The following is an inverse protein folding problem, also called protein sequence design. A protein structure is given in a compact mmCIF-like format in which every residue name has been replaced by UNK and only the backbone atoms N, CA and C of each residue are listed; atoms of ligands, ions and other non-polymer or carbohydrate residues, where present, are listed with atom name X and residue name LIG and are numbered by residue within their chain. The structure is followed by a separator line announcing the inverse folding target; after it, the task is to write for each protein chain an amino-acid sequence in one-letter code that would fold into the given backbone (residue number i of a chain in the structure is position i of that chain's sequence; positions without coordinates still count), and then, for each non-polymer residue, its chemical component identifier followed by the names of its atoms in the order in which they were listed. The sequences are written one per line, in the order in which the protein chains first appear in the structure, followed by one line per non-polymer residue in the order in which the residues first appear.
data_IF_906997208246
#
_entry.id   IF_906997208246
#
_cell.length_a   1.000
_cell.length_b   1.000
_cell.length_c   1.000
_cell.angle_alpha   90.00
_cell.angle_beta   90.00
_cell.angle_gamma   90.00
#
_symmetry.space_group_name_H-M   'P 1'
#
loop_
_entity.id
_entity.type
_entity.pdbx_description
1 polymer ?
#
# COMPACT_ATOMS: atom_id res chain seq x y z
N UNK A 1 -47.90 37.31 18.67
CA UNK A 1 -46.47 36.56 19.61
C UNK A 1 -46.57 34.74 19.53
N UNK A 2 -47.54 34.42 19.80
CA UNK A 2 -48.13 33.57 19.93
C UNK A 2 -47.85 32.26 18.54
N UNK A 3 -48.47 32.47 17.81
CA UNK A 3 -48.63 31.54 16.68
C UNK A 3 -47.12 31.15 15.70
N UNK A 4 -46.38 32.42 15.96
CA UNK A 4 -45.25 32.68 15.26
C UNK A 4 -44.19 31.43 16.40
N UNK A 5 -44.69 31.78 17.41
CA UNK A 5 -43.79 30.29 17.95
C UNK A 5 -43.95 29.43 17.95
N UNK A 6 -45.73 28.71 18.06
CA UNK A 6 -46.12 27.78 17.21
C UNK A 6 -45.00 26.90 16.12
N UNK A 7 -45.46 28.00 15.02
CA UNK A 7 -44.75 27.36 13.64
C UNK A 7 -43.00 27.49 13.71
N UNK A 8 -42.16 28.14 14.58
CA UNK A 8 -40.61 27.68 15.22
C UNK A 8 -40.48 26.82 15.67
N UNK A 9 -41.53 26.23 16.65
CA UNK A 9 -41.24 25.08 17.49
C UNK A 9 -41.57 23.78 16.52
N UNK A 10 -42.47 23.78 15.59
CA UNK A 10 -42.72 22.96 15.07
C UNK A 10 -41.99 23.05 13.60
N UNK A 11 -40.93 23.69 13.32
CA UNK A 11 -40.09 23.39 12.31
C UNK A 11 -38.71 22.91 13.17
N UNK A 12 -37.93 23.12 14.60
CA UNK A 12 -37.06 22.95 15.39
C UNK A 12 -37.36 21.76 15.51
N UNK A 13 -38.94 20.92 16.14
CA UNK A 13 -39.07 19.71 16.39
C UNK A 13 -39.03 18.54 15.02
N UNK A 14 -39.16 19.55 13.85
CA UNK A 14 -38.95 18.66 12.08
C UNK A 14 -37.63 18.25 12.35
N UNK A 15 -36.92 19.53 12.44
CA UNK A 15 -35.22 19.82 12.13
C UNK A 15 -34.54 18.70 13.32
N UNK A 16 -34.89 18.45 14.37
CA UNK A 16 -34.37 17.78 15.52
C UNK A 16 -34.35 16.77 14.79
N UNK A 17 -36.06 15.95 14.88
CA UNK A 17 -36.41 14.32 14.09
C UNK A 17 -35.62 14.21 12.77
N UNK A 18 -35.16 15.04 11.91
CA UNK A 18 -33.97 14.46 10.99
C UNK A 18 -32.72 14.37 11.83
N UNK A 19 -32.39 15.28 12.59
CA UNK A 19 -31.01 14.94 12.89
C UNK A 19 -31.10 13.71 13.56
N UNK A 20 -31.72 13.58 14.90
CA UNK A 20 -32.48 12.21 15.82
C UNK A 20 -32.04 11.11 14.33
N UNK A 21 -32.75 10.91 13.30
CA UNK A 21 -32.59 10.19 12.41
C UNK A 21 -31.41 9.90 11.53
N UNK A 22 -30.67 10.36 11.18
CA UNK A 22 -29.57 10.99 10.68
C UNK A 22 -28.48 10.58 11.65
N UNK A 23 -28.16 11.43 12.97
CA UNK A 23 -27.50 10.34 14.26
C UNK A 23 -27.52 9.11 14.10
N UNK A 24 -29.40 8.32 14.02
CA UNK A 24 -29.22 6.53 13.90
C UNK A 24 -28.65 5.76 13.40
N UNK A 25 -28.67 6.75 11.92
CA UNK A 25 -28.07 6.02 10.70
C UNK A 25 -26.62 5.79 11.28
N UNK A 26 -26.52 6.91 11.39
CA UNK A 26 -24.45 7.12 11.99
C UNK A 26 -24.08 5.88 13.11
N UNK A 27 -24.89 5.81 13.93
CA UNK A 27 -25.05 4.94 14.86
C UNK A 27 -24.49 3.76 14.79
N UNK A 28 -26.12 3.33 13.88
CA UNK A 28 -25.85 1.99 13.09
C UNK A 28 -24.71 1.24 12.01
N UNK A 29 -23.95 2.53 11.71
CA UNK A 29 -22.17 2.41 11.19
C UNK A 29 -21.03 1.93 12.40
N UNK A 30 -21.37 2.09 13.21
CA UNK A 30 -20.45 1.78 14.70
C UNK A 30 -20.95 0.76 15.69
N UNK A 31 -21.96 0.19 15.28
CA UNK A 31 -22.62 -0.71 16.12
C UNK A 31 -22.69 -2.38 15.75
N UNK A 32 -22.44 -2.79 14.52
CA UNK A 32 -22.19 -4.52 14.73
C UNK A 32 -21.63 -5.05 13.25
N UNK A 33 -20.61 -4.76 13.68
CA UNK A 33 -19.38 -5.99 13.27
C UNK A 33 -18.30 -5.94 13.96
N UNK A 34 -17.54 -7.35 14.27
CA UNK A 34 -16.32 -7.59 14.65
C UNK A 34 -15.16 -6.08 14.31
N UNK A 35 -14.38 -5.74 14.92
CA UNK A 35 -12.89 -5.41 13.74
C UNK A 35 -12.77 -5.99 12.31
N UNK A 36 -13.08 -5.51 11.29
CA UNK A 36 -12.78 -6.33 10.24
C UNK A 36 -11.62 -6.58 9.76
N UNK A 37 -10.08 -6.28 10.56
CA UNK A 37 -8.99 -6.76 10.56
C UNK A 37 -8.86 -7.61 11.50
N UNK A 38 -9.87 -8.22 12.52
CA UNK A 38 -9.73 -9.25 13.82
C UNK A 38 -9.19 -10.62 12.85
N UNK A 39 -10.09 -10.68 11.35
CA UNK A 39 -9.65 -12.08 10.30
C UNK A 39 -8.31 -11.92 9.55
N UNK A 40 -7.57 -11.37 10.03
CA UNK A 40 -5.98 -11.21 9.61
C UNK A 40 -6.36 -11.33 8.23
N UNK A 41 -7.07 -10.68 7.91
CA UNK A 41 -7.51 -10.32 5.88
C UNK A 41 -6.32 -10.12 5.34
N UNK A 42 -5.06 -9.65 5.39
CA UNK A 42 -4.15 -8.81 4.57
C UNK A 42 -2.37 -10.08 5.15
N UNK A 43 -2.28 -10.31 3.62
CA UNK A 43 -1.17 -11.31 3.27
C UNK A 43 -0.34 -10.42 3.33
N UNK A 44 1.20 -10.82 3.40
CA UNK A 44 2.33 -10.73 3.38
C UNK A 44 3.01 -9.44 4.12
N UNK A 45 2.57 -9.15 4.99
CA UNK A 45 2.87 -8.40 5.75
C UNK A 45 1.96 -6.82 5.21
N UNK A 46 1.17 -6.91 4.41
CA UNK A 46 0.12 -6.13 4.32
C UNK A 46 -0.31 -5.49 5.85
N UNK A 47 -0.80 -3.51 5.77
CA UNK A 47 -1.40 -3.04 7.26
C UNK A 47 -2.95 -3.55 6.62
N UNK A 48 -3.59 -4.22 7.80
CA UNK A 48 -4.73 -4.10 7.93
C UNK A 48 -5.57 -2.77 8.00
N UNK A 49 -6.98 -1.59 7.81
CA UNK A 49 -7.13 -1.03 7.95
C UNK A 49 -8.84 -0.82 7.88
N UNK A 50 -9.41 -0.59 8.95
CA UNK A 50 -10.84 -0.57 9.11
C UNK A 50 -11.68 0.35 8.36
N UNK A 51 -12.62 -0.13 7.58
CA UNK A 51 -13.65 0.86 6.66
C UNK A 51 -14.99 0.98 7.02
N UNK A 52 -15.92 1.80 6.72
CA UNK A 52 -16.94 1.66 6.86
C UNK A 52 -17.69 0.56 5.60
N UNK A 53 -17.29 -0.05 5.11
CA UNK A 53 -17.78 -1.01 3.79
C UNK A 53 -16.66 -2.34 4.24
N UNK A 54 -16.13 -2.64 5.53
CA UNK A 54 -14.71 -3.66 5.77
C UNK A 54 -13.51 -3.56 5.47
N UNK A 55 -13.02 -4.32 5.38
CA UNK A 55 -11.25 -4.26 5.75
C UNK A 55 -10.37 -4.02 4.37
N UNK A 56 -9.79 -2.51 4.67
CA UNK A 56 -8.68 -2.38 3.26
C UNK A 56 -7.10 -2.82 3.74
N UNK A 57 -6.65 -2.95 2.68
CA UNK A 57 -5.28 -3.64 2.94
C UNK A 57 -4.25 -2.62 2.31
N UNK A 58 -3.10 -2.20 2.94
CA UNK A 58 -2.19 -1.65 2.67
C UNK A 58 -1.24 -2.41 2.49
N UNK A 59 -1.17 -2.83 1.15
CA UNK A 59 0.65 -3.28 0.63
C UNK A 59 1.54 -2.83 1.12
N UNK A 60 2.66 -3.76 1.49
CA UNK A 60 3.79 -3.14 1.17
C UNK A 60 4.63 -3.55 -0.41
N UNK A 61 5.73 -3.19 -0.68
CA UNK A 61 6.33 -2.46 -1.69
C UNK A 61 6.76 -4.43 -2.16
N UNK A 62 6.27 -4.67 -3.67
CA UNK A 62 6.69 -6.23 -4.19
C UNK A 62 5.23 -6.63 -4.03
N UNK A 63 4.24 -6.33 -3.06
CA UNK A 63 2.85 -6.73 -3.14
C UNK A 63 1.07 -6.13 -3.62
N UNK A 64 0.71 -6.70 -4.37
CA UNK A 64 -0.71 -6.38 -4.59
C UNK A 64 -2.12 -6.91 -4.71
N UNK A 65 -2.92 -6.28 -5.10
CA UNK A 65 -4.34 -7.31 -5.33
C UNK A 65 -5.07 -6.89 -3.68
N UNK A 66 -6.54 -6.78 -3.32
CA UNK A 66 -7.22 -6.64 -2.22
C UNK A 66 -6.76 -7.15 -1.46
N UNK A 67 -5.88 -8.34 -0.62
CA UNK A 67 -5.07 -8.84 0.23
C UNK A 67 -4.10 -8.90 0.49
N UNK A 68 -3.40 -8.08 -0.29
CA UNK A 68 -2.02 -8.45 -0.74
C UNK A 68 -1.40 -9.61 -0.85
N UNK A 69 -2.02 -10.52 -1.66
CA UNK A 69 -1.75 -11.69 -2.15
C UNK A 69 -1.35 -12.04 -3.22
N UNK A 70 -1.13 -11.31 -4.56
CA UNK A 70 -0.49 -11.41 -5.53
C UNK A 70 0.92 -10.46 -5.32
N UNK A 71 1.89 -11.48 -5.91
CA UNK A 71 3.41 -10.87 -5.98
C UNK A 71 3.56 -9.89 -7.23
N UNK A 72 4.21 -8.95 -7.06
CA UNK A 72 3.99 -7.89 -8.03
C UNK A 72 5.30 -8.63 -8.84
N UNK A 73 5.33 -8.62 -10.39
CA UNK A 73 6.28 -8.79 -11.23
C UNK A 73 7.50 -7.57 -11.01
N UNK A 74 8.18 -7.26 -10.89
CA UNK A 74 9.16 -6.38 -10.82
C UNK A 74 9.97 -6.44 -12.33
N UNK A 75 10.14 -7.36 -12.65
CA UNK A 75 10.95 -7.45 -13.82
C UNK A 75 10.41 -7.35 -15.17
N UNK A 76 9.05 -7.42 -15.03
CA UNK A 76 8.18 -6.63 -16.08
C UNK A 76 7.83 -5.11 -15.59
N UNK A 77 7.59 -4.94 -14.60
CA UNK A 77 7.20 -3.03 -14.28
C UNK A 77 8.67 -2.28 -14.57
N UNK A 78 9.92 -2.49 -14.09
CA UNK A 78 10.86 -2.10 -13.79
C UNK A 78 11.68 -2.18 -15.77
N UNK A 79 11.54 -2.95 -16.21
CA UNK A 79 12.15 -3.24 -17.50
C UNK A 79 12.02 -1.53 -18.43
N UNK A 80 13.08 -1.94 -18.67
CA UNK A 80 14.27 -0.59 -19.50
C UNK A 80 14.16 0.34 -18.66
N UNK A 81 13.73 0.36 -17.54
CA UNK A 81 14.23 1.54 -16.81
C UNK A 81 15.53 1.32 -15.37
N UNK A 82 15.87 2.63 -14.80
CA UNK A 82 17.17 2.58 -14.25
C UNK A 82 16.71 1.80 -13.03
N UNK A 83 15.74 1.52 -12.38
CA UNK A 83 15.29 0.76 -11.50
C UNK A 83 14.97 -0.79 -11.41
N UNK A 84 15.83 -0.87 -12.77
CA UNK A 84 15.65 -2.49 -13.09
C UNK A 84 17.44 -2.92 -13.34
N UNK A 85 17.52 -4.59 -13.76
CA UNK A 85 18.54 -5.26 -14.34
C UNK A 85 19.18 -4.24 -15.73
N UNK A 86 20.24 -3.80 -15.51
CA UNK A 86 21.16 -3.27 -16.42
C UNK A 86 21.89 -4.34 -17.08
N UNK A 87 22.39 -3.86 -18.12
CA UNK A 87 23.91 -4.09 -18.90
C UNK A 87 24.07 -5.62 -19.49
N UNK A 88 22.19 -6.01 -19.71
CA UNK A 88 22.35 -7.05 -19.95
C UNK A 88 21.68 -8.31 -19.40
N UNK A 89 22.12 -8.03 -18.20
CA UNK A 89 21.76 -8.88 -16.94
C UNK A 89 20.29 -9.73 -17.09
N UNK A 90 20.03 -11.02 -16.42
CA UNK A 90 18.73 -11.43 -16.72
C UNK A 90 18.49 -11.30 -15.23
N UNK A 91 16.67 -10.77 -15.26
CA UNK A 91 16.44 -10.64 -14.66
C UNK A 91 14.95 -11.50 -14.06
N UNK A 92 15.18 -12.10 -12.70
CA UNK A 92 14.62 -13.03 -12.10
C UNK A 92 13.50 -12.24 -11.17
N UNK A 93 11.91 -12.42 -11.27
CA UNK A 93 11.19 -11.86 -10.26
C UNK A 93 11.01 -12.73 -9.30
N UNK A 94 10.77 -12.56 -7.79
CA UNK A 94 10.72 -13.54 -5.98
C UNK A 94 9.81 -12.49 -5.57
N UNK A 95 9.33 -13.78 -4.72
CA UNK A 95 8.06 -13.13 -3.81
C UNK A 95 8.91 -11.65 -3.60
N UNK A 96 7.82 -10.98 -3.46
CA UNK A 96 7.97 -9.44 -2.98
C UNK A 96 9.37 -8.30 -3.49
N UNK A 97 10.15 -9.46 -4.24
CA UNK A 97 11.00 -8.55 -4.98
C UNK A 97 11.63 -8.96 -6.38
N UNK A 98 12.96 -8.63 -6.76
CA UNK A 98 13.40 -9.40 -7.79
C UNK A 98 14.92 -9.22 -7.57
N UNK A 99 15.80 -10.12 -8.69
CA UNK A 99 16.83 -10.05 -8.49
C UNK A 99 17.72 -10.12 -10.12
N UNK A 100 19.22 -9.66 -9.97
CA UNK A 100 19.42 -9.59 -11.74
C UNK A 100 20.36 -10.73 -11.25
N UNK A 101 20.38 -11.43 -12.39
CA UNK A 101 21.55 -12.16 -12.44
C UNK A 101 22.68 -11.59 -13.42
N UNK A 102 23.59 -11.11 -12.91
CA UNK A 102 24.51 -9.74 -13.78
C UNK A 102 25.80 -10.84 -14.81
N UNK A 103 26.00 -10.03 -15.96
CA UNK A 103 26.86 -10.42 -16.83
C UNK A 103 27.88 -10.71 -16.14
N UNK A 104 29.20 -11.60 -16.69
CA UNK A 104 30.67 -11.41 -16.19
C UNK A 104 30.76 -9.91 -16.74
N UNK A 105 31.68 -9.74 -15.48
CA UNK A 105 32.09 -8.21 -15.40
C UNK A 105 31.25 -6.99 -14.75
N UNK A 106 29.89 -7.02 -14.14
CA UNK A 106 28.94 -6.62 -13.42
C UNK A 106 28.37 -6.64 -12.31
N UNK A 107 28.55 -6.11 -11.33
CA UNK A 107 27.85 -6.55 -10.03
C UNK A 107 27.28 -5.25 -9.53
N UNK A 108 26.16 -5.90 -8.30
CA UNK A 108 25.73 -4.65 -7.62
C UNK A 108 23.93 -5.03 -8.01
N UNK A 109 23.00 -4.58 -7.23
CA UNK A 109 21.36 -5.16 -6.81
C UNK A 109 21.14 -4.65 -8.44
N UNK A 110 21.21 -4.02 -9.29
CA UNK A 110 21.12 -3.78 -10.57
C UNK A 110 22.20 -4.19 -11.89
N UNK A 111 22.88 -4.43 -11.09
CA UNK A 111 24.03 -4.91 -12.62
C UNK A 111 25.10 -3.58 -12.89
N UNK A 112 24.90 -2.48 -12.05
CA UNK A 112 25.07 -1.38 -12.66
C UNK A 112 26.74 -1.09 -12.24
N UNK A 113 27.59 -1.85 -11.45
CA UNK A 113 29.07 -0.90 -11.09
C UNK A 113 29.88 -2.48 -12.17
N UNK A 114 30.80 -1.92 -12.71
CA UNK A 114 31.91 -2.96 -12.93
C UNK A 114 32.73 -3.10 -12.30
N UNK A 115 33.03 -5.03 -12.49
CA UNK A 115 33.41 -5.92 -11.18
C UNK A 115 35.65 -5.33 -11.10
N UNK A 116 35.70 -4.85 -12.55
CA UNK A 116 37.21 -4.70 -12.94
C UNK A 116 37.73 -3.00 -12.35
N UNK A 117 36.56 -2.16 -11.90
CA UNK A 117 36.98 -0.90 -11.46
C UNK A 117 37.31 -0.72 -9.96
N UNK A 118 38.14 -2.05 -9.33
CA UNK A 118 38.60 -2.37 -8.36
C UNK A 118 40.28 -2.59 -8.97
N UNK A 119 40.10 -3.00 -9.81
CA UNK A 119 41.56 -3.28 -10.42
C UNK A 119 43.00 -2.03 -10.73
N UNK A 120 42.16 -0.88 -10.79
CA UNK A 120 43.13 0.22 -11.33
C UNK A 120 42.95 1.58 -10.24
N UNK A 121 42.33 1.68 -8.78
CA UNK A 121 42.38 2.32 -7.80
C UNK A 121 41.78 1.92 -6.32
N UNK A 122 41.44 3.10 -5.17
CA UNK A 122 41.82 2.65 -4.20
C UNK A 122 41.06 1.40 -3.35
N UNK A 123 41.22 1.33 -2.27
CA UNK A 123 41.53 -0.35 -1.24
C UNK A 123 39.99 -0.46 -1.36
N UNK A 124 39.70 -1.88 -1.64
CA UNK A 124 38.36 -2.60 -1.42
C UNK A 124 37.43 -1.88 -0.39
N UNK A 125 37.54 -1.38 0.45
CA UNK A 125 36.87 -0.38 1.40
C UNK A 125 35.84 1.12 0.52
N UNK A 126 36.07 1.36 -0.03
CA UNK A 126 35.57 2.33 -1.19
C UNK A 126 34.67 1.88 -2.34
N UNK A 127 34.70 0.84 -2.80
CA UNK A 127 34.16 -0.27 -3.91
C UNK A 127 32.73 -0.91 -3.39
N UNK A 128 31.62 -0.16 -3.43
CA UNK A 128 30.39 -0.90 -3.32
C UNK A 128 29.25 -0.55 -2.50
N UNK A 129 29.56 -0.16 -1.03
CA UNK A 129 28.72 0.29 -0.60
C UNK A 129 27.70 2.14 -0.79
#
# INVERSE_FOLDING_TARGET
GSERNTRINNRLRRLRQRVDALEARTRSISTSEGNPCDANTCQNGGTCIPTIYGAYCWCPSGWEGNRCHLDQDECSSFRGSDLGCQNGATCVNTPGSYQCQCRSGWMGIHCTKRSGDCSSGPPWELCGH
#
